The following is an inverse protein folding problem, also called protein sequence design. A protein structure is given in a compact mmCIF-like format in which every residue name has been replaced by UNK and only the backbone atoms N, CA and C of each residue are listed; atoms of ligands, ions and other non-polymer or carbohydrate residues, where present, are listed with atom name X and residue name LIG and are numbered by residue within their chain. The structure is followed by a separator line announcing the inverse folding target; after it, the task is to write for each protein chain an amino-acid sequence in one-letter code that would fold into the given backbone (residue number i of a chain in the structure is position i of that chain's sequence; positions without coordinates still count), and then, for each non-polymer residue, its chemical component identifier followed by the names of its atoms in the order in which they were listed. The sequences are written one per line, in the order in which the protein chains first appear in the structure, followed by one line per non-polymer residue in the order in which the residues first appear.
data_IF_137910713385
#
_entry.id   IF_137910713385
#
_cell.length_a   1.000
_cell.length_b   1.000
_cell.length_c   1.000
_cell.angle_alpha   90.00
_cell.angle_beta   90.00
_cell.angle_gamma   90.00
#
_symmetry.space_group_name_H-M   'P 1'
#
loop_
_entity.id
_entity.type
_entity.pdbx_description
1 polymer ?
#
# COMPACT_ATOMS: atom_id res chain seq x y z
N UNK A 1 5.75 -1.11 -1.78
CA UNK A 1 4.18 -0.71 -1.41
C UNK A 1 4.69 -0.80 0.69
N UNK A 2 3.19 -0.81 1.15
CA UNK A 2 3.96 -0.22 2.95
C UNK A 2 2.84 -1.25 3.07
N UNK A 3 3.21 -2.42 4.23
CA UNK A 3 2.34 -2.88 5.19
C UNK A 3 2.13 -2.81 6.32
N UNK A 4 1.55 -3.29 7.21
CA UNK A 4 1.10 -3.66 8.65
C UNK A 4 1.04 -1.91 9.23
N UNK A 5 -0.20 -1.52 8.22
CA UNK A 5 -0.48 -0.10 8.23
C UNK A 5 -1.59 0.15 9.12
N UNK A 6 -2.24 -0.76 9.88
CA UNK A 6 -3.30 -1.22 11.15
C UNK A 6 -2.80 -1.51 11.81
N UNK A 7 -2.99 -0.95 13.26
CA UNK A 7 -2.14 -0.72 14.77
C UNK A 7 -2.92 -1.95 15.43
N UNK A 8 -3.65 -2.41 14.95
CA UNK A 8 -4.35 -4.23 15.40
C UNK A 8 -3.68 -5.00 14.71
N UNK A 9 -3.34 -5.19 13.46
CA UNK A 9 -2.41 -5.94 12.61
C UNK A 9 -1.06 -6.09 13.23
N UNK A 10 -0.38 -5.08 13.28
CA UNK A 10 0.79 -4.92 14.12
C UNK A 10 0.54 -5.47 15.50
N UNK A 11 -0.23 -5.31 16.16
CA UNK A 11 0.01 -5.62 17.95
C UNK A 11 -0.56 -7.60 17.70
N UNK A 12 -1.21 -7.93 16.60
CA UNK A 12 -1.32 -9.42 16.36
C UNK A 12 -0.09 -9.91 16.27
N UNK A 13 0.81 -9.52 14.89
CA UNK A 13 1.89 -9.78 14.99
C UNK A 13 3.16 -9.74 15.68
N UNK A 14 3.30 -9.06 16.81
CA UNK A 14 4.06 -8.18 17.90
C UNK A 14 5.27 -7.63 17.13
N UNK A 15 4.20 -6.59 16.28
CA UNK A 15 5.34 -5.37 15.03
C UNK A 15 4.83 -4.36 15.87
N UNK A 16 5.72 -2.82 15.99
CA UNK A 16 5.74 -1.76 16.63
C UNK A 16 6.21 -0.64 15.42
N UNK A 17 6.10 -1.21 14.27
CA UNK A 17 6.21 -0.64 12.96
C UNK A 17 5.54 -0.88 11.95
N UNK A 18 5.51 -0.33 11.01
CA UNK A 18 4.61 -0.95 9.37
C UNK A 18 6.36 -1.59 9.05
N UNK A 19 5.90 -2.61 8.09
CA UNK A 19 6.69 -2.84 7.10
C UNK A 19 6.49 -2.76 5.62
N UNK A 20 8.00 -2.60 4.66
CA UNK A 20 7.33 -2.35 2.81
C UNK A 20 7.60 -3.91 2.39
N UNK A 21 7.32 -4.00 1.18
CA UNK A 21 7.28 -4.73 0.13
C UNK A 21 7.74 -3.70 -1.01
N UNK A 22 8.77 -4.97 -2.47
CA UNK A 22 8.91 -3.97 -3.51
C UNK A 22 7.73 -4.43 -4.52
N UNK A 23 7.00 -3.52 -5.33
CA UNK A 23 6.07 -3.74 -6.08
C UNK A 23 6.80 -4.10 -7.64
N UNK A 24 6.74 -4.73 -8.39
CA UNK A 24 7.47 -5.10 -9.56
C UNK A 24 7.13 -5.53 -10.51
N UNK A 25 7.77 -5.18 -11.56
CA UNK A 25 6.58 -4.57 -13.01
C UNK A 25 6.02 -6.17 -13.26
N UNK A 26 6.20 -7.29 -13.17
CA UNK A 26 5.71 -8.55 -13.31
C UNK A 26 4.34 -8.43 -12.55
N UNK A 27 4.36 -7.60 -11.24
CA UNK A 27 3.06 -7.68 -10.04
C UNK A 27 2.17 -6.69 -10.76
N UNK A 28 2.23 -5.81 -11.98
CA UNK A 28 1.07 -4.83 -12.34
C UNK A 28 0.34 -5.06 -13.23
N UNK A 29 -1.12 -5.11 -12.86
CA UNK A 29 -1.85 -5.48 -14.09
C UNK A 29 -2.99 -4.68 -14.29
N UNK A 30 -3.44 -4.15 -15.26
CA UNK A 30 -4.34 -3.18 -16.04
C UNK A 30 -5.87 -3.56 -15.01
N UNK A 31 -6.30 -2.22 -14.77
CA UNK A 31 -7.99 -2.21 -14.41
C UNK A 31 -8.59 -3.40 -15.65
N UNK A 32 -9.65 -4.21 -14.89
CA UNK A 32 -10.29 -5.33 -15.42
C UNK A 32 -9.16 -6.30 -15.83
N UNK A 33 -8.56 -6.67 -15.74
CA UNK A 33 -6.94 -7.53 -16.31
C UNK A 33 -7.57 -8.63 -15.42
N UNK A 34 -7.45 -10.03 -15.73
CA UNK A 34 -7.35 -11.41 -15.30
C UNK A 34 -6.14 -11.33 -14.73
N UNK A 35 -5.72 -11.28 -13.46
CA UNK A 35 -5.24 -12.61 -12.86
C UNK A 35 -5.17 -13.95 -13.24
N UNK A 36 -3.66 -14.03 -13.63
CA UNK A 36 -3.87 -16.12 -14.38
C UNK A 36 -4.53 -16.95 -12.82
N UNK A 37 -4.89 -17.83 -13.44
CA UNK A 37 -5.58 -18.67 -12.10
C UNK A 37 -4.05 -19.85 -12.11
N UNK A 38 -3.48 -20.04 -11.16
CA UNK A 38 -2.26 -20.97 -10.25
C UNK A 38 -1.06 -20.08 -10.36
N UNK A 39 -1.24 -18.87 -10.17
CA UNK A 39 0.13 -17.74 -9.97
C UNK A 39 -0.12 -17.55 -8.44
N UNK A 40 -1.50 -17.37 -7.75
CA UNK A 40 -1.38 -17.47 -6.23
C UNK A 40 -1.73 -18.82 -5.66
N UNK A 41 -1.85 -18.16 -4.36
CA UNK A 41 -1.59 -19.81 -3.43
C UNK A 41 -2.68 -19.46 -2.35
N UNK A 42 -2.81 -18.57 -1.90
CA UNK A 42 -4.06 -18.19 -0.81
C UNK A 42 -4.08 -16.31 -1.03
N UNK A 43 -5.01 -15.85 -1.54
CA UNK A 43 -4.44 -14.47 -2.34
C UNK A 43 -5.86 -13.85 -1.18
N UNK A 44 -5.54 -12.53 -0.80
CA UNK A 44 -6.11 -11.76 -0.01
C UNK A 44 -6.28 -10.71 -1.05
N UNK A 45 -7.19 -9.55 -0.88
CA UNK A 45 -7.47 -8.40 -1.82
C UNK A 45 -7.67 -7.53 -0.29
N UNK A 46 -6.73 -5.82 -0.79
CA UNK A 46 -6.60 -4.75 0.38
C UNK A 46 -6.67 -3.69 -0.88
N UNK A 47 -7.83 -2.90 -0.63
CA UNK A 47 -8.21 -1.62 -1.35
C UNK A 47 -7.68 -0.23 -0.27
N UNK A 48 -6.65 0.26 -1.50
CA UNK A 48 -5.50 0.91 -0.60
C UNK A 48 -5.76 2.75 -1.89
N UNK A 49 -4.72 3.36 -1.44
CA UNK A 49 -4.52 4.44 -1.66
C UNK A 49 -3.38 4.26 -2.56
N UNK A 50 -2.88 4.45 -3.92
CA UNK A 50 -1.21 4.86 -4.53
C UNK A 50 -1.25 6.29 -4.75
N UNK A 51 -0.22 6.62 -4.48
CA UNK A 51 0.50 7.97 -4.48
C UNK A 51 1.19 7.70 -5.48
N UNK A 52 1.48 8.29 -6.76
CA UNK A 52 2.54 8.75 -7.96
C UNK A 52 3.56 9.65 -7.17
N UNK A 53 4.66 9.23 -7.86
CA UNK A 53 5.61 9.93 -7.26
C UNK A 53 6.30 10.90 -8.23
N UNK A 54 6.67 12.34 -8.24
CA UNK A 54 7.15 12.82 -9.32
C UNK A 54 8.65 13.82 -8.95
N UNK A 55 8.60 13.54 -7.74
CA UNK A 55 9.97 14.38 -6.91
C UNK A 55 10.75 13.47 -6.25
N UNK A 56 12.29 13.08 -6.18
CA UNK A 56 12.86 12.50 -5.46
C UNK A 56 12.63 12.81 -3.75
N UNK A 57 12.90 12.05 -3.40
CA UNK A 57 12.60 12.06 -1.50
C UNK A 57 14.06 11.43 -1.48
N UNK A 58 14.80 12.65 -0.99
CA UNK A 58 16.04 11.95 -0.84
C UNK A 58 16.54 12.41 0.39
N UNK A 59 15.91 13.02 0.99
CA UNK A 59 16.13 13.72 2.33
C UNK A 59 16.18 12.62 3.73
N UNK A 60 16.43 12.78 4.98
CA UNK A 60 16.83 11.80 5.95
C UNK A 60 15.90 12.02 6.64
N UNK A 61 14.87 12.75 6.73
CA UNK A 61 13.31 13.39 7.06
C UNK A 61 12.82 13.57 6.53
N UNK A 62 11.42 13.00 5.98
CA UNK A 62 9.92 13.80 5.59
C UNK A 62 9.31 13.91 6.44
N UNK A 63 8.55 15.35 5.91
CA UNK A 63 7.35 15.72 6.29
C UNK A 63 6.00 15.58 5.49
N UNK A 64 4.98 15.99 6.07
CA UNK A 64 3.69 16.11 4.91
C UNK A 64 3.81 16.98 3.54
N UNK A 65 4.75 17.75 3.32
CA UNK A 65 4.94 18.84 2.81
C UNK A 65 5.53 18.29 1.88
N UNK A 66 6.46 16.98 2.30
CA UNK A 66 7.50 16.84 0.96
C UNK A 66 6.84 16.01 0.09
N UNK A 67 5.81 15.02 1.47
CA UNK A 67 5.24 14.03 0.27
C UNK A 67 4.12 14.98 -0.77
N UNK A 68 3.63 15.53 -0.10
CA UNK A 68 2.41 16.42 -1.18
C UNK A 68 3.10 17.15 -2.17
N UNK A 69 4.24 17.60 -1.61
CA UNK A 69 5.13 18.40 -2.90
C UNK A 69 5.54 17.35 -4.01
N UNK A 70 5.68 16.41 -3.52
CA UNK A 70 6.28 15.27 -4.12
C UNK A 70 5.56 14.30 -4.81
N UNK A 71 4.45 14.33 -4.32
CA UNK A 71 3.03 13.78 -5.41
C UNK A 71 2.52 13.96 -6.24
N UNK A 72 2.24 13.67 -7.41
CA UNK A 72 1.36 14.25 -8.33
C UNK A 72 0.24 13.86 -8.98
N UNK A 73 -0.45 12.91 -8.45
CA UNK A 73 -1.64 12.63 -8.21
C UNK A 73 -1.98 11.44 -7.28
N UNK A 74 -3.04 10.71 -6.64
CA UNK A 74 -3.23 9.56 -6.22
C UNK A 74 -4.54 9.07 -7.36
N UNK A 75 -4.46 7.44 -7.01
CA UNK A 75 -5.54 6.80 -7.62
C UNK A 75 -5.89 5.98 -6.55
N UNK A 76 -6.91 5.43 -6.88
CA UNK A 76 -7.72 4.07 -6.20
C UNK A 76 -6.69 3.08 -6.41
N UNK A 77 -6.17 1.90 -5.49
CA UNK A 77 -5.79 0.98 -5.54
C UNK A 77 -6.01 -0.52 -5.43
N UNK A 78 -5.71 -1.77 -5.78
CA UNK A 78 -6.15 -2.74 -5.38
C UNK A 78 -4.85 -3.68 -5.04
N UNK A 79 -4.22 -4.21 -4.39
CA UNK A 79 -3.13 -4.82 -3.85
C UNK A 79 -3.73 -6.12 -3.36
N UNK A 80 -2.95 -6.86 -4.17
CA UNK A 80 -3.13 -8.87 -3.75
C UNK A 80 -1.96 -9.13 -3.31
N UNK A 81 -2.46 -9.22 -1.70
CA UNK A 81 -1.41 -10.48 -0.85
C UNK A 81 -1.46 -11.85 -0.85
N UNK A 82 -0.37 -12.51 -1.21
CA UNK A 82 -0.53 -13.99 -1.09
C UNK A 82 0.66 -14.15 -0.97
N UNK A 83 0.52 -15.20 0.53
CA UNK A 83 1.58 -15.04 1.66
C UNK A 83 2.38 -17.22 1.15
N UNK A 84 3.62 -16.96 0.91
CA UNK A 84 4.32 -18.26 0.85
C UNK A 84 3.97 -19.29 1.77
N UNK A 85 3.75 -18.67 3.20
CA UNK A 85 3.69 -19.62 5.02
C UNK A 85 1.97 -19.92 4.30
N UNK A 86 1.87 -21.44 5.12
CA UNK A 86 1.14 -22.00 4.95
C UNK A 86 0.07 -21.44 6.27
N UNK A 87 -1.26 -21.13 5.51
CA UNK A 87 -2.90 -20.79 6.28
C UNK A 87 -2.21 -19.57 6.69
N UNK A 88 -1.31 -19.26 6.43
CA UNK A 88 -1.13 -17.45 7.02
C UNK A 88 -0.48 -17.29 8.24
N UNK A 89 -0.15 -18.62 8.74
CA UNK A 89 0.77 -18.36 10.15
C UNK A 89 2.00 -17.45 10.32
N UNK A 90 1.83 -16.30 9.90
CA UNK A 90 3.46 -15.41 9.45
C UNK A 90 3.06 -14.92 10.25
N UNK A 91 4.69 -14.83 11.37
CA UNK A 91 5.42 -13.60 11.75
C UNK A 91 5.77 -12.33 11.54
N UNK A 92 6.20 -12.14 11.90
CA UNK A 92 6.85 -10.33 11.19
C UNK A 92 8.19 -10.64 10.27
N UNK A 93 8.96 -11.82 10.88
CA UNK A 93 10.23 -11.79 10.30
C UNK A 93 9.81 -12.88 8.65
N UNK A 94 8.78 -13.49 8.73
CA UNK A 94 8.20 -14.45 7.80
C UNK A 94 7.99 -13.35 6.68
N UNK A 95 6.86 -12.84 6.96
CA UNK A 95 5.96 -11.33 6.07
C UNK A 95 7.16 -11.25 5.21
N UNK A 96 8.16 -9.89 5.98
CA UNK A 96 9.67 -9.50 5.64
C UNK A 96 10.14 -10.60 4.53
N UNK A 97 10.59 -11.45 4.85
CA UNK A 97 11.61 -12.16 4.09
C UNK A 97 10.53 -12.77 3.05
N UNK A 98 8.65 -12.87 2.91
CA UNK A 98 8.11 -13.30 1.95
C UNK A 98 7.91 -11.78 1.18
N UNK A 99 8.46 -10.87 0.96
CA UNK A 99 8.72 -9.18 0.49
C UNK A 99 6.92 -8.69 0.93
N UNK A 100 6.79 -8.72 2.38
CA UNK A 100 5.73 -8.18 2.71
C UNK A 100 4.67 -8.97 1.93
N UNK A 101 4.02 -10.36 1.85
CA UNK A 101 3.83 -10.89 0.99
C UNK A 101 2.73 -10.50 -0.43
N UNK A 102 3.53 -9.45 -0.73
CA UNK A 102 3.36 -8.86 -2.39
C UNK A 102 3.22 -10.07 -3.26
N UNK A 103 2.22 -9.89 -4.32
CA UNK A 103 2.07 -10.70 -5.56
C UNK A 103 1.67 -10.24 -6.47
N UNK A 104 0.45 -8.92 -6.34
CA UNK A 104 0.22 -8.38 -7.62
C UNK A 104 -0.76 -6.77 -7.42
N UNK A 105 -0.54 -6.38 -8.20
CA UNK A 105 -1.55 -4.52 -7.93
C UNK A 105 -2.25 -4.26 -8.92
N UNK A 106 -3.25 -3.75 -9.15
CA UNK A 106 -3.89 -3.13 -9.73
C UNK A 106 -3.98 -1.69 -9.74
N UNK A 107 -4.08 -0.64 -10.31
CA UNK A 107 -4.39 0.85 -10.38
C UNK A 107 -5.83 1.40 -11.22
N UNK A 108 -6.40 1.94 -10.82
CA UNK A 108 -7.37 2.45 -10.73
C UNK A 108 -7.07 3.38 -11.81
N UNK A 109 -8.18 3.89 -12.90
CA UNK A 109 -7.94 5.06 -14.01
C UNK A 109 -8.82 6.20 -14.02
N UNK A 110 -8.87 6.61 -12.52
CA UNK A 110 -9.39 8.34 -12.13
C UNK A 110 -8.75 8.91 -11.15
N UNK A 111 -7.04 9.71 -11.84
CA UNK A 111 -6.58 10.43 -11.10
C UNK A 111 -6.84 11.44 -9.94
N UNK A 112 -6.23 11.37 -9.07
CA UNK A 112 -6.79 12.78 -8.28
C UNK A 112 -5.95 13.43 -7.72
N UNK A 113 -6.01 14.98 -7.74
CA UNK A 113 -4.61 15.47 -6.79
C UNK A 113 -4.88 15.90 -5.37
N UNK A 114 -4.23 15.80 -4.79
CA UNK A 114 -4.14 15.79 -3.16
C UNK A 114 -4.71 16.78 -2.81
N UNK A 115 -5.04 18.07 -3.01
CA UNK A 115 -5.80 19.25 -2.79
C UNK A 115 -7.46 18.82 -3.04
N UNK A 116 -7.58 17.64 -3.64
CA UNK A 116 -8.76 17.49 -4.05
C UNK A 116 -9.75 16.35 -3.46
N UNK A 117 -8.73 15.77 -2.04
CA UNK A 117 -8.69 14.27 -1.28
C UNK A 117 -8.52 14.28 -0.34
N UNK A 118 -9.56 14.31 0.44
CA UNK A 118 -9.04 14.17 2.21
C UNK A 118 -9.49 12.25 2.44
N UNK A 119 -7.69 12.69 2.38
CA UNK A 119 -7.13 11.23 2.43
C UNK A 119 -7.20 10.67 3.84
N UNK A 120 -7.32 11.50 4.80
CA UNK A 120 -8.32 10.80 5.97
C UNK A 120 -9.68 10.45 6.07
N UNK A 121 -10.25 11.26 5.75
CA UNK A 121 -11.85 10.40 5.90
C UNK A 121 -12.42 10.37 4.12
N UNK A 122 -12.24 10.09 3.62
CA UNK A 122 -11.89 9.01 2.30
C UNK A 122 -12.62 7.90 2.71
N UNK A 123 -13.86 7.20 2.08
CA UNK A 123 -14.84 6.37 2.41
C UNK A 123 -14.48 4.70 1.15
N UNK A 124 -13.78 4.13 2.02
CA UNK A 124 -13.51 3.06 0.80
C UNK A 124 -14.83 1.58 1.08
N UNK A 125 -15.61 1.44 -0.05
CA UNK A 125 -16.39 0.13 -0.48
C UNK A 125 -15.86 -1.05 -1.06
N UNK A 126 -15.37 -1.94 -0.75
CA UNK A 126 -14.79 -2.99 -1.81
C UNK A 126 -16.30 -4.33 -2.49
N UNK A 127 -16.61 -4.52 -3.72
CA UNK A 127 -17.34 -4.92 -3.69
C UNK A 127 -17.03 -6.53 -4.61
N UNK A 128 -17.98 -7.29 -4.54
CA UNK A 128 -17.93 -8.63 -4.94
C UNK A 128 -19.27 -8.76 -5.55
N UNK A 129 -19.32 -8.24 -6.51
CA UNK A 129 -20.74 -8.08 -7.71
C UNK A 129 -21.11 -7.20 -6.59
N UNK A 130 -22.96 -7.01 -6.50
CA UNK A 130 -23.69 -6.67 -5.62
C UNK A 130 -23.55 -6.85 -4.07
N UNK A 131 -22.70 -7.58 -3.73
CA UNK A 131 -22.52 -7.77 -2.43
C UNK A 131 -20.88 -6.91 -1.81
N UNK A 132 -20.95 -6.00 -0.53
CA UNK A 132 -20.42 -5.61 0.24
C UNK A 132 -19.21 -6.25 1.11
N UNK A 133 -17.74 -6.74 0.46
CA UNK A 133 -17.09 -7.44 1.17
C UNK A 133 -16.06 -6.63 2.36
N UNK A 134 -16.19 -5.02 1.81
CA UNK A 134 -15.06 -4.75 2.86
C UNK A 134 -15.57 -3.05 2.87
N UNK A 135 -15.34 -2.45 3.94
CA UNK A 135 -15.53 -1.19 4.20
C UNK A 135 -14.61 -0.51 4.97
N UNK A 136 -14.24 0.84 4.57
CA UNK A 136 -12.72 1.68 5.29
C UNK A 136 -13.64 2.65 4.94
N UNK A 137 -11.88 3.00 6.01
CA UNK A 137 -11.76 5.21 5.41
C UNK A 137 -10.23 5.25 5.77
N UNK A 138 -9.89 6.20 4.90
CA UNK A 138 -8.42 6.62 4.96
C UNK A 138 -7.50 6.40 6.76
N UNK A 139 -8.31 7.17 7.21
CA UNK A 139 -7.75 7.00 8.64
C UNK A 139 -7.39 5.77 9.37
N UNK A 140 -7.83 4.57 8.27
CA UNK A 140 -7.41 3.22 9.17
C UNK A 140 -6.02 3.22 8.81
N UNK A 141 -5.59 3.69 8.03
CA UNK A 141 -3.59 3.43 7.59
C UNK A 141 -3.35 4.34 8.41
N UNK A 142 -2.51 4.15 9.32
CA UNK A 142 -1.81 4.96 10.18
C UNK A 142 -2.60 6.46 10.78
N UNK A 143 -3.62 6.29 10.74
CA UNK A 143 -4.43 7.31 10.94
C UNK A 143 -4.18 8.26 9.73
N UNK A 144 -3.34 8.37 8.49
CA UNK A 144 -3.57 9.79 7.80
C UNK A 144 -2.43 8.32 6.61
N UNK A 145 -2.76 7.83 5.69
CA UNK A 145 -2.06 7.61 4.15
C UNK A 145 -0.71 8.34 4.43
N UNK A 146 -0.35 9.52 4.34
CA UNK A 146 0.66 10.47 4.56
C UNK A 146 1.21 9.89 5.45
N UNK A 147 1.31 9.27 6.45
CA UNK A 147 1.78 9.01 7.49
C UNK A 147 2.90 8.08 7.10
N UNK A 148 2.06 6.69 6.67
CA UNK A 148 2.77 5.99 5.89
C UNK A 148 3.84 6.15 4.47
N UNK A 149 3.64 7.23 3.79
CA UNK A 149 4.32 7.51 2.44
C UNK A 149 5.66 7.96 3.68
N UNK A 150 5.15 9.19 4.52
CA UNK A 150 5.92 9.74 5.29
C UNK A 150 7.40 8.69 5.59
N UNK A 151 6.92 7.58 6.21
CA UNK A 151 7.90 6.56 7.06
C UNK A 151 8.42 5.78 5.95
N UNK A 152 7.87 5.32 4.89
CA UNK A 152 8.71 4.80 3.93
C UNK A 152 9.56 5.63 3.11
N UNK A 153 9.60 6.52 3.27
CA UNK A 153 10.25 7.73 2.24
C UNK A 153 11.70 7.71 3.29
N UNK A 154 11.42 8.16 4.47
CA UNK A 154 12.68 8.07 5.50
C UNK A 154 13.32 6.78 5.47
N UNK A 155 12.61 5.62 5.64
CA UNK A 155 12.92 4.16 5.60
C UNK A 155 13.80 4.21 4.50
N UNK A 156 13.41 4.27 3.09
CA UNK A 156 13.97 3.96 1.80
C UNK A 156 15.45 4.64 2.01
N UNK A 157 15.70 5.66 2.48
CA UNK A 157 16.45 6.75 2.18
C UNK A 157 17.72 6.09 3.54
N UNK A 158 17.16 5.69 4.70
CA UNK A 158 18.02 4.73 5.42
C UNK A 158 18.69 3.55 5.24
N UNK A 159 17.58 3.00 3.82
CA UNK A 159 18.71 1.66 3.18
C UNK A 159 19.26 1.87 1.84
N UNK A 160 19.46 3.66 1.67
CA UNK A 160 20.54 3.77 0.36
C UNK A 160 19.74 3.60 -0.62
N UNK A 161 18.34 3.73 -0.70
CA UNK A 161 17.22 3.50 -1.61
C UNK A 161 16.59 4.28 -2.24
N UNK A 162 16.52 5.65 -2.10
CA UNK A 162 15.22 6.79 -1.88
C UNK A 162 14.20 6.84 -2.84
N UNK A 163 13.03 7.09 -2.35
CA UNK A 163 11.92 7.08 -3.10
C UNK A 163 12.41 8.11 -4.28
N UNK A 164 12.24 7.69 -5.72
CA UNK A 164 12.13 8.33 -6.66
C UNK A 164 11.00 9.17 -7.56
N UNK A 165 11.23 10.01 -8.44
CA UNK A 165 10.17 10.28 -9.61
C UNK A 165 10.01 9.22 -10.42
N UNK A 166 8.79 9.14 -10.61
CA UNK A 166 8.15 7.53 -11.05
C UNK A 166 7.84 6.38 -10.37
N UNK A 167 8.14 6.31 -8.75
CA UNK A 167 8.00 5.28 -7.83
C UNK A 167 6.28 5.33 -7.72
N UNK A 168 6.11 4.57 -7.34
CA UNK A 168 4.74 4.16 -7.05
C UNK A 168 4.68 3.90 -5.56
N UNK A 169 3.63 4.46 -4.57
CA UNK A 169 3.50 4.15 -3.26
C UNK A 169 2.05 3.31 -2.80
N UNK A 170 2.40 2.38 -2.47
CA UNK A 170 0.61 1.57 -2.23
C UNK A 170 0.98 1.67 -0.98
N UNK A 171 -0.22 2.66 -0.33
CA UNK A 171 0.05 3.23 1.00
C UNK A 171 -0.17 2.58 2.04
N UNK A 172 -1.29 1.06 1.95
CA UNK A 172 -1.98 0.19 2.91
C UNK A 172 -3.21 0.21 3.12
N UNK A 173 -3.77 -0.83 3.60
CA UNK A 173 -4.90 -1.39 3.91
C UNK A 173 -6.09 -0.51 4.31
N UNK A 174 -7.25 0.31 3.46
CA UNK A 174 -8.43 1.55 4.27
C UNK A 174 -9.00 0.85 4.66
N UNK A 175 -9.17 -0.54 5.19
CA UNK A 175 -10.67 -1.74 5.57
C UNK A 175 -9.80 -2.73 5.95
N UNK A 176 -10.41 -3.54 7.04
CA UNK A 176 -10.22 -5.52 6.68
C UNK A 176 -10.38 -6.05 5.30
#
# INVERSE_FOLDING_TARGET
KIGLTSKVVQAQLGADQPDFGMSFADMAYGDGEAIPAGLLIQPKVEAEIALIINKDLTQEKHTYADIISATDYALPAVEVVDSRIENWKISLIDTVADNASSAAYVLGSRPVKLENLDLVNCKMVMMRGDEVVSQGVGKACLANPLNAAVWLADEMVRRGRPLLAGDIILTGALGP
#
